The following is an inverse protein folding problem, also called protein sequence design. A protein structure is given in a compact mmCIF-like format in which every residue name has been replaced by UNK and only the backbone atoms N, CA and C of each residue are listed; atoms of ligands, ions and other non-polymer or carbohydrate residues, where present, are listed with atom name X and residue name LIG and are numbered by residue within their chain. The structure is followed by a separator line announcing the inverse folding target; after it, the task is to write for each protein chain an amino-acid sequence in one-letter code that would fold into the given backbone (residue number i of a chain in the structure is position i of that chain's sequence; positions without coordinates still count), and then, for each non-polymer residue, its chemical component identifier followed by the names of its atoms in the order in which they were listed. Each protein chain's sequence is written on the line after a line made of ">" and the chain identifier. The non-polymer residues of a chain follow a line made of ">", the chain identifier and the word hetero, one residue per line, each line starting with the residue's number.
data_IF_034334822446
#
_entry.id   IF_034334822446
#
_cell.length_a   1.000
_cell.length_b   1.000
_cell.length_c   1.000
_cell.angle_alpha   90.00
_cell.angle_beta   90.00
_cell.angle_gamma   90.00
#
_symmetry.space_group_name_H-M   'P 1'
#
loop_
_entity.id
_entity.type
_entity.pdbx_description
1 polymer ?
#
# COMPACT_ATOMS: atom_id res chain seq x y z
N UNK A 1 -20.11 33.28 -40.33
CA UNK A 1 -19.83 34.03 -39.57
C UNK A 1 -18.51 34.00 -39.39
N UNK A 2 -16.91 34.35 -39.25
CA UNK A 2 -16.40 33.80 -38.60
C UNK A 2 -16.06 34.73 -37.29
N UNK A 3 -15.78 33.82 -36.13
CA UNK A 3 -15.64 34.75 -34.74
C UNK A 3 -13.73 35.51 -34.44
N UNK A 4 -13.72 36.86 -34.21
CA UNK A 4 -12.98 37.01 -34.56
C UNK A 4 -12.57 37.13 -33.07
N UNK A 5 -10.46 36.78 -33.24
CA UNK A 5 -9.87 36.18 -31.71
C UNK A 5 -10.25 37.29 -30.39
N UNK A 6 -11.15 38.66 -30.92
CA UNK A 6 -11.48 40.06 -29.75
C UNK A 6 -12.55 39.08 -29.45
N UNK A 7 -13.27 38.57 -30.46
CA UNK A 7 -14.82 38.38 -29.77
C UNK A 7 -14.55 36.86 -28.64
N UNK A 8 -13.13 36.29 -29.01
CA UNK A 8 -13.24 35.10 -27.85
C UNK A 8 -12.64 35.50 -26.56
N UNK A 9 -11.75 36.54 -27.03
CA UNK A 9 -10.99 36.57 -25.48
C UNK A 9 -12.08 37.48 -24.49
N UNK A 10 -12.69 38.06 -25.21
CA UNK A 10 -13.87 38.98 -24.52
C UNK A 10 -15.02 37.81 -24.02
N UNK A 11 -15.24 37.26 -24.86
CA UNK A 11 -15.63 35.65 -24.55
C UNK A 11 -15.33 34.83 -23.28
N UNK A 12 -14.28 34.65 -23.42
CA UNK A 12 -13.27 34.06 -22.35
C UNK A 12 -13.30 34.80 -20.94
N UNK A 13 -12.99 35.86 -21.01
CA UNK A 13 -12.84 36.63 -19.69
C UNK A 13 -14.18 37.01 -19.00
N UNK A 14 -15.42 37.20 -20.14
CA UNK A 14 -16.46 37.18 -18.79
C UNK A 14 -17.22 36.08 -18.31
N UNK A 15 -16.61 34.78 -19.06
CA UNK A 15 -17.40 32.97 -18.31
C UNK A 15 -15.91 33.00 -17.49
N UNK A 16 -14.59 33.25 -17.62
CA UNK A 16 -13.94 33.48 -16.18
C UNK A 16 -14.27 34.20 -14.88
N UNK A 17 -14.64 35.02 -15.15
CA UNK A 17 -15.41 36.37 -14.35
C UNK A 17 -16.56 36.17 -13.81
N UNK A 18 -17.18 34.95 -14.19
CA UNK A 18 -18.53 34.59 -14.16
C UNK A 18 -18.23 33.21 -13.17
N UNK A 19 -17.69 32.00 -13.36
CA UNK A 19 -17.49 30.74 -12.98
C UNK A 19 -16.39 30.23 -12.48
N UNK A 20 -15.27 31.21 -12.12
CA UNK A 20 -14.16 30.83 -11.91
C UNK A 20 -13.77 30.69 -9.62
N UNK A 21 -13.36 30.44 -8.89
CA UNK A 21 -13.64 30.91 -7.58
C UNK A 21 -12.83 32.23 -7.19
N UNK A 22 -13.07 32.57 -6.15
CA UNK A 22 -12.06 33.64 -5.55
C UNK A 22 -10.76 33.32 -5.47
N UNK A 23 -9.69 34.12 -6.10
CA UNK A 23 -8.70 33.95 -6.15
C UNK A 23 -8.29 33.53 -7.40
N UNK A 24 -9.14 32.86 -8.06
CA UNK A 24 -8.19 32.17 -9.18
C UNK A 24 -8.04 32.91 -10.80
N UNK A 25 -8.47 34.32 -10.74
CA UNK A 25 -8.30 34.99 -11.91
C UNK A 25 -7.59 36.26 -10.91
N UNK A 26 -6.61 36.80 -11.88
CA UNK A 26 -6.03 38.71 -11.44
C UNK A 26 -7.65 39.29 -11.75
N UNK A 27 -7.14 40.61 -11.48
CA UNK A 27 -7.94 41.74 -11.90
C UNK A 27 -8.38 42.07 -13.57
N UNK A 28 -7.23 41.89 -14.73
CA UNK A 28 -7.20 42.03 -15.91
C UNK A 28 -8.02 40.86 -16.58
N UNK A 29 -8.25 39.74 -15.42
CA UNK A 29 -9.38 38.77 -15.99
C UNK A 29 -8.40 37.36 -16.41
N UNK A 30 -7.03 37.61 -16.69
CA UNK A 30 -6.02 36.18 -16.89
C UNK A 30 -6.47 35.35 -15.52
N UNK A 31 -5.95 34.07 -16.00
CA UNK A 31 -5.54 33.27 -14.85
C UNK A 31 -4.39 33.65 -13.72
N UNK A 32 -5.25 33.68 -12.68
CA UNK A 32 -3.66 33.65 -11.66
C UNK A 32 -2.78 31.94 -11.25
N UNK A 33 -1.99 32.00 -12.18
CA UNK A 33 -0.88 30.62 -11.91
C UNK A 33 -0.93 29.89 -10.74
N UNK A 34 -0.68 30.88 -9.68
CA UNK A 34 -0.04 30.53 -8.78
C UNK A 34 -1.27 29.52 -7.37
N UNK A 35 -2.47 30.31 -8.13
CA UNK A 35 -3.67 29.88 -7.49
C UNK A 35 -3.87 27.81 -7.42
N UNK A 36 -3.09 27.50 -8.51
CA UNK A 36 -3.42 26.25 -8.61
C UNK A 36 -1.55 25.37 -8.11
N UNK A 37 -0.54 26.16 -7.56
CA UNK A 37 0.23 25.34 -6.93
C UNK A 37 0.03 25.42 -5.35
N UNK A 38 0.58 23.83 -5.14
CA UNK A 38 0.15 23.48 -3.64
C UNK A 38 0.95 24.27 -2.92
N UNK A 39 0.32 25.53 -1.43
CA UNK A 39 0.85 26.22 -1.11
C UNK A 39 2.13 25.73 0.10
N UNK A 40 1.85 24.08 0.04
CA UNK A 40 3.17 23.41 1.01
C UNK A 40 3.23 22.17 -0.08
N UNK A 41 4.68 22.45 -0.33
CA UNK A 41 5.82 21.10 -0.71
C UNK A 41 6.20 20.20 0.31
N UNK A 42 5.37 19.62 0.87
CA UNK A 42 6.02 18.67 1.92
C UNK A 42 6.85 17.58 1.33
N UNK A 43 8.09 17.86 1.61
CA UNK A 43 9.40 17.02 1.19
C UNK A 43 8.86 15.47 2.41
N UNK A 44 7.99 14.34 1.41
CA UNK A 44 8.00 13.23 2.20
C UNK A 44 9.10 12.24 1.60
N UNK A 45 10.12 12.31 3.33
CA UNK A 45 11.00 11.63 2.81
C UNK A 45 10.39 9.99 2.52
N UNK A 46 11.24 9.60 1.61
CA UNK A 46 10.62 8.57 0.83
C UNK A 46 10.93 7.11 1.88
N UNK A 47 10.20 6.33 2.82
CA UNK A 47 10.54 5.08 3.34
C UNK A 47 10.95 4.40 2.60
N UNK A 48 12.27 4.15 2.34
CA UNK A 48 12.60 2.90 1.42
C UNK A 48 12.56 1.93 2.42
N UNK A 49 12.13 0.87 1.76
CA UNK A 49 11.93 -0.41 2.43
C UNK A 49 13.33 -1.38 1.38
N UNK A 50 14.30 -1.83 2.37
CA UNK A 50 15.38 -2.71 1.97
C UNK A 50 15.55 -3.76 2.85
N UNK A 51 17.03 -3.94 2.18
CA UNK A 51 16.79 -5.67 3.33
C UNK A 51 17.13 -5.49 4.62
N UNK A 52 17.84 -4.37 5.49
CA UNK A 52 17.97 -3.81 6.66
C UNK A 52 16.42 -3.78 7.18
N UNK A 53 15.36 -3.28 7.01
CA UNK A 53 13.64 -3.24 7.16
C UNK A 53 13.68 -4.65 7.23
N UNK A 54 13.28 -5.64 6.46
CA UNK A 54 13.21 -7.01 5.85
C UNK A 54 13.85 -7.99 7.24
N UNK A 55 15.02 -7.47 7.14
CA UNK A 55 16.04 -8.32 8.76
C UNK A 55 15.10 -7.83 10.23
N UNK A 56 14.69 -6.64 10.25
CA UNK A 56 14.42 -6.06 11.04
C UNK A 56 12.76 -7.19 11.15
N UNK A 57 12.62 -7.17 10.20
CA UNK A 57 10.94 -7.85 10.25
C UNK A 57 10.73 -9.09 10.81
N UNK A 58 12.02 -9.57 10.08
CA UNK A 58 12.49 -11.26 10.73
C UNK A 58 12.67 -11.31 12.60
N UNK A 59 13.40 -10.38 12.72
CA UNK A 59 13.50 -10.12 14.18
C UNK A 59 12.27 -9.87 15.23
N UNK A 60 11.68 -9.12 13.88
CA UNK A 60 10.15 -9.05 14.96
C UNK A 60 9.26 -9.94 15.25
N UNK A 61 9.26 -10.60 13.95
CA UNK A 61 8.28 -11.75 13.99
C UNK A 61 8.85 -12.96 14.85
N UNK A 62 10.69 -12.78 14.92
CA UNK A 62 10.67 -13.59 16.20
C UNK A 62 10.48 -13.93 17.40
N UNK A 63 10.46 -12.07 17.68
CA UNK A 63 10.54 -11.78 18.95
C UNK A 63 9.09 -11.86 19.63
N UNK A 64 8.34 -11.36 18.84
CA UNK A 64 6.86 -10.59 19.33
C UNK A 64 5.88 -11.58 18.76
N UNK A 65 6.23 -11.52 17.36
CA UNK A 65 5.29 -12.83 16.80
C UNK A 65 4.07 -11.93 15.54
N UNK A 66 3.10 -12.74 14.72
CA UNK A 66 2.29 -12.02 13.94
C UNK A 66 1.35 -11.31 14.91
N UNK A 67 0.96 -10.45 14.42
CA UNK A 67 -0.23 -9.52 15.04
C UNK A 67 0.41 -8.45 16.60
N UNK A 68 1.44 -8.45 16.99
CA UNK A 68 2.24 -7.35 17.31
C UNK A 68 2.79 -6.62 16.78
N UNK A 69 1.73 -5.80 15.97
CA UNK A 69 2.54 -4.67 15.02
C UNK A 69 2.94 -3.73 15.24
N UNK A 70 2.47 -3.65 16.26
CA UNK A 70 3.09 -1.88 17.67
C UNK A 70 4.28 -2.20 18.02
N UNK A 71 4.24 -3.65 18.89
CA UNK A 71 5.36 -3.71 19.48
C UNK A 71 6.83 -3.57 18.42
N UNK A 72 6.28 -4.29 16.59
CA UNK A 72 7.44 -4.30 16.16
C UNK A 72 8.17 -2.82 15.75
N UNK A 73 7.20 -2.33 15.35
CA UNK A 73 6.89 -0.77 15.44
C UNK A 73 7.98 0.63 15.85
N UNK A 74 7.08 0.44 16.98
CA UNK A 74 8.10 0.95 18.38
C UNK A 74 9.26 -0.11 18.70
N UNK A 75 9.74 -0.77 18.51
CA UNK A 75 11.12 -1.30 18.96
C UNK A 75 12.52 -1.61 17.83
N UNK A 76 11.47 -1.72 15.96
CA UNK A 76 12.45 -2.09 15.38
C UNK A 76 12.21 -1.39 13.78
N UNK A 77 10.83 -0.80 13.47
CA UNK A 77 10.51 -0.50 12.29
C UNK A 77 9.67 1.09 12.79
N UNK A 78 10.05 2.04 13.19
CA UNK A 78 9.24 3.04 14.00
C UNK A 78 8.91 3.75 12.86
N UNK A 79 9.58 3.49 11.74
CA UNK A 79 8.62 4.69 10.41
C UNK A 79 7.61 3.85 9.77
N UNK A 80 7.38 2.36 10.57
CA UNK A 80 5.97 2.08 9.39
C UNK A 80 4.90 1.77 10.46
N UNK A 81 4.16 2.47 9.94
CA UNK A 81 2.69 1.52 10.60
C UNK A 81 2.25 0.24 11.01
N UNK A 82 1.14 -0.15 11.43
CA UNK A 82 0.77 -1.37 11.95
C UNK A 82 0.45 -2.10 10.50
N UNK A 83 -0.35 -1.21 9.05
CA UNK A 83 -0.68 -1.65 8.23
C UNK A 83 0.08 -1.84 7.08
N UNK A 84 1.27 -1.06 6.85
CA UNK A 84 2.29 -1.11 6.00
C UNK A 84 3.41 -3.11 6.51
N UNK A 85 3.29 -2.71 8.11
CA UNK A 85 4.00 -3.68 8.72
C UNK A 85 3.52 -5.24 8.45
N UNK A 86 2.09 -4.99 8.77
CA UNK A 86 1.27 -6.50 8.11
C UNK A 86 1.09 -6.65 6.94
N UNK A 87 1.27 -5.58 5.49
CA UNK A 87 1.46 -6.08 4.02
C UNK A 87 2.70 -6.56 3.63
N UNK A 88 3.75 -6.12 4.60
CA UNK A 88 4.87 -6.59 4.41
C UNK A 88 5.71 -8.25 4.94
N UNK A 89 4.90 -8.23 6.03
CA UNK A 89 4.55 -9.51 6.75
C UNK A 89 3.74 -10.54 6.11
N UNK A 90 2.72 -10.39 5.42
CA UNK A 90 1.94 -10.97 4.73
C UNK A 90 2.70 -11.70 3.40
N UNK A 91 3.33 -10.43 2.60
CA UNK A 91 4.53 -10.92 1.70
C UNK A 91 5.51 -11.76 1.56
N UNK A 92 6.35 -11.94 3.11
CA UNK A 92 7.25 -12.28 3.39
C UNK A 92 7.21 -13.72 4.26
N UNK A 93 5.71 -13.95 4.68
CA UNK A 93 5.14 -15.07 5.23
C UNK A 93 4.68 -15.68 3.49
N UNK A 94 3.97 -14.80 2.49
CA UNK A 94 3.28 -15.52 1.20
C UNK A 94 2.35 -16.00 1.48
N UNK A 95 1.68 -15.27 2.20
CA UNK A 95 0.09 -15.40 2.42
C UNK A 95 -0.64 -14.09 2.48
N UNK A 96 -1.69 -13.98 1.88
CA UNK A 96 -2.59 -12.79 1.73
C UNK A 96 -3.02 -12.68 3.09
N UNK A 97 -3.71 -13.39 3.73
CA UNK A 97 -4.05 -13.21 5.34
C UNK A 97 -3.31 -14.03 5.89
N UNK A 98 -3.05 -13.10 7.20
CA UNK A 98 -2.31 -13.33 8.16
C UNK A 98 -2.50 -13.74 9.46
N UNK A 99 -4.34 -13.80 9.45
CA UNK A 99 -5.60 -14.46 10.40
C UNK A 99 -4.89 -15.45 10.99
N UNK A 100 -4.82 -16.68 10.48
CA UNK A 100 -4.21 -17.91 10.83
C UNK A 100 -3.07 -17.97 11.57
N UNK A 101 -2.16 -16.77 11.61
CA UNK A 101 -0.84 -16.75 11.62
C UNK A 101 -0.91 -15.94 13.78
N UNK A 102 -2.06 -15.56 13.73
CA UNK A 102 -2.33 -14.93 15.29
C UNK A 102 -1.30 -15.23 15.96
N UNK A 103 -0.21 -14.68 16.92
CA UNK A 103 0.64 -15.08 17.83
C UNK A 103 1.50 -16.13 17.28
N UNK A 104 1.53 -16.65 15.85
CA UNK A 104 2.79 -17.18 15.72
C UNK A 104 3.95 -16.79 15.62
N UNK A 105 5.19 -17.39 15.73
CA UNK A 105 6.75 -16.97 16.27
C UNK A 105 7.75 -17.87 15.27
N UNK A 106 8.66 -17.32 15.06
CA UNK A 106 9.10 -18.04 13.72
C UNK A 106 10.67 -16.90 13.62
N UNK A 107 12.09 -17.64 13.70
CA UNK A 107 13.33 -16.89 13.27
C UNK A 107 13.08 -17.10 11.16
N UNK A 108 13.96 -16.47 10.95
CA UNK A 108 14.00 -16.52 9.25
C UNK A 108 14.13 -17.63 9.32
N UNK A 109 14.33 -18.62 8.98
CA UNK A 109 14.36 -20.12 8.78
C UNK A 109 13.45 -20.84 8.64
N UNK A 110 11.96 -20.44 9.90
CA UNK A 110 10.79 -20.59 9.91
C UNK A 110 10.22 -20.78 9.04
N UNK A 111 10.24 -19.21 8.78
CA UNK A 111 9.34 -17.79 8.08
C UNK A 111 9.94 -18.28 6.54
N UNK A 112 10.96 -18.69 6.39
CA UNK A 112 10.78 -18.64 4.69
C UNK A 112 10.57 -20.20 4.86
N UNK A 113 10.74 -21.44 5.57
CA UNK A 113 10.01 -22.34 5.33
C UNK A 113 8.29 -22.30 4.89
N UNK A 114 7.62 -20.85 5.52
CA UNK A 114 6.42 -21.19 5.74
C UNK A 114 5.83 -20.24 4.12
N UNK A 115 6.68 -19.36 3.84
CA UNK A 115 6.77 -18.90 2.76
C UNK A 115 6.37 -20.06 1.62
N UNK A 116 7.37 -20.91 1.52
CA UNK A 116 7.85 -21.73 0.83
C UNK A 116 6.38 -23.01 0.46
N UNK A 117 6.14 -23.44 1.63
CA UNK A 117 4.44 -24.13 2.00
C UNK A 117 3.49 -23.50 1.40
N UNK A 118 3.62 -21.98 1.63
CA UNK A 118 2.22 -21.57 1.32
C UNK A 118 2.61 -21.39 0.03
N UNK A 119 3.88 -21.15 -1.09
CA UNK A 119 4.12 -20.90 -2.37
C UNK A 119 3.68 -22.30 -3.03
N UNK A 120 4.20 -23.10 -2.37
CA UNK A 120 4.01 -24.40 -3.07
C UNK A 120 2.75 -25.16 -2.79
N UNK A 121 1.67 -24.64 -2.22
CA UNK A 121 0.04 -24.79 -2.12
C UNK A 121 -0.41 -24.09 -2.81
N UNK A 122 0.27 -22.42 -3.21
CA UNK A 122 -0.56 -21.95 -3.96
C UNK A 122 -0.35 -21.82 -5.48
N UNK A 123 0.69 -22.68 -5.60
CA UNK A 123 1.26 -23.22 -7.11
C UNK A 123 0.45 -24.30 -7.45
N UNK A 124 0.09 -25.08 -6.86
CA UNK A 124 -0.82 -26.97 -6.91
C UNK A 124 -2.00 -26.35 -6.96
N UNK A 125 -2.79 -24.82 -6.25
CA UNK A 125 -3.70 -24.88 -6.52
C UNK A 125 -4.24 -23.66 -7.53
N UNK A 126 -3.31 -23.11 -8.38
CA UNK A 126 -3.57 -22.01 -9.08
C UNK A 126 -3.55 -20.69 -8.27
N UNK A 127 -3.67 -20.40 -6.46
CA UNK A 127 -3.80 -19.64 -5.96
C UNK A 127 -2.95 -18.90 -5.64
N UNK A 128 -1.70 -18.59 -6.32
CA UNK A 128 -0.26 -18.06 -6.17
C UNK A 128 -0.70 -16.56 -6.82
N UNK A 129 -0.50 -15.58 -6.42
CA UNK A 129 -0.77 -13.99 -7.18
C UNK A 129 0.09 -13.39 -6.42
N UNK A 130 1.04 -12.67 -7.14
CA UNK A 130 1.24 -11.29 -6.75
C UNK A 130 2.53 -11.56 -5.56
N UNK A 131 3.21 -12.95 -5.50
CA UNK A 131 3.88 -13.32 -4.10
C UNK A 131 3.16 -13.94 -3.31
N UNK A 132 2.24 -14.04 -3.21
CA UNK A 132 1.12 -14.56 -2.15
C UNK A 132 0.45 -15.52 -1.92
N UNK A 133 0.07 -16.43 -1.41
CA UNK A 133 -1.24 -17.36 -1.45
C UNK A 133 -2.23 -16.35 -1.19
N UNK A 134 -3.58 -16.72 -2.10
CA UNK A 134 -4.78 -16.01 -2.00
C UNK A 134 -5.83 -17.01 -2.29
N UNK A 135 -6.85 -16.65 -1.49
CA UNK A 135 -8.22 -17.58 -1.42
C UNK A 135 -8.66 -17.41 -2.80
N UNK A 136 -9.35 -18.31 -3.32
CA UNK A 136 -9.97 -18.69 -4.41
C UNK A 136 -11.57 -19.00 -3.94
N UNK A 137 -13.10 -18.32 -4.55
CA UNK A 137 -13.94 -18.75 -4.64
C UNK A 137 -15.18 -20.22 -4.54
N UNK A 138 -14.26 -21.41 -4.48
CA UNK A 138 -14.26 -22.90 -4.63
C UNK A 138 -14.02 -22.79 -2.94
N UNK A 139 -12.81 -21.80 -2.50
CA UNK A 139 -12.32 -22.43 -0.80
C UNK A 139 -11.54 -23.36 -1.11
N UNK A 140 -10.61 -23.43 -2.07
CA UNK A 140 -9.84 -24.96 -2.29
C UNK A 140 -8.87 -24.94 -1.11
N UNK A 141 -8.19 -23.31 -1.25
CA UNK A 141 -6.98 -23.46 0.09
C UNK A 141 -7.49 -23.42 1.28
N UNK A 142 -8.63 -23.02 1.72
CA UNK A 142 -9.20 -22.97 3.33
C UNK A 142 -9.30 -24.53 3.33
N UNK A 143 -9.96 -25.43 2.70
CA UNK A 143 -10.05 -27.19 2.60
C UNK A 143 -8.75 -27.56 2.46
N UNK A 144 -7.69 -27.55 1.68
CA UNK A 144 -5.86 -27.90 1.24
C UNK A 144 -5.43 -27.44 2.86
N UNK A 145 -5.64 -26.27 3.59
CA UNK A 145 -4.72 -25.49 4.74
C UNK A 145 -5.98 -26.80 5.92
N UNK A 146 -6.99 -26.67 5.90
CA UNK A 146 -7.30 -27.85 7.11
C UNK A 146 -7.16 -29.32 7.20
N UNK A 147 -6.87 -29.59 5.60
CA UNK A 147 -6.62 -30.58 5.80
C UNK A 147 -4.92 -31.08 6.18
N UNK A 148 -4.03 -30.19 6.14
CA UNK A 148 -2.66 -30.15 6.63
C UNK A 148 -2.86 -30.50 8.11
N UNK A 149 -3.17 -28.93 9.03
CA UNK A 149 -3.21 -28.83 10.19
C UNK A 149 -4.12 -30.39 11.65
N UNK A 150 -4.88 -31.14 10.46
CA UNK A 150 -5.43 -32.11 11.00
C UNK A 150 -4.02 -33.49 11.46
N UNK A 151 -3.13 -32.85 10.11
CA UNK A 151 -2.55 -34.26 10.37
C UNK A 151 -0.70 -34.30 11.88
#
# INVERSE_FOLDING_TARGET
>A
MEISEQQRMEWVHCMRGKFSPPGMINEDLSIRQEFFKPDKVFLVEEKKWGNEERDKLYQGLEKFGIGKWREISENLLPKYDDQALRVKASRLMGSQSLARYVGWKGNRHAVDAEQARNRKLGEELGCWKAGVLVENDNGDVAKALNALEKR
#
